data_IF_716591737271
#
_entry.id   IF_716591737271
#
_cell.length_a   1.000
_cell.length_b   1.000
_cell.length_c   1.000
_cell.angle_alpha   90.00
_cell.angle_beta   90.00
_cell.angle_gamma   90.00
#
_symmetry.space_group_name_H-M   'P 1'
#
loop_
_entity.id
_entity.type
_entity.pdbx_description
1 polymer ?
#
# COMPACT_ATOMS: atom_id res chain seq x y z
N UNK A 1 -4.78 -17.39 -62.02
CA UNK A 1 -5.07 -16.68 -61.24
C UNK A 1 -4.26 -17.41 -60.36
N UNK A 2 -2.88 -17.23 -60.35
CA UNK A 2 -1.90 -17.62 -59.14
C UNK A 2 -1.14 -16.16 -58.72
N UNK A 3 -1.65 -15.24 -58.90
CA UNK A 3 -0.94 -13.78 -58.34
C UNK A 3 -1.62 -13.12 -57.43
N UNK A 4 -2.86 -12.84 -56.91
CA UNK A 4 -3.36 -12.47 -55.75
C UNK A 4 -2.95 -12.97 -54.34
N UNK A 5 -2.66 -14.39 -54.29
CA UNK A 5 -2.61 -14.84 -52.60
C UNK A 5 -1.40 -14.26 -51.90
N UNK A 6 -0.40 -13.88 -52.89
CA UNK A 6 0.34 -13.52 -51.77
C UNK A 6 0.37 -11.99 -51.16
N UNK A 7 -0.12 -11.15 -51.51
CA UNK A 7 -0.45 -9.47 -51.10
C UNK A 7 -1.52 -9.86 -49.51
N UNK A 8 -1.95 -10.95 -49.50
CA UNK A 8 -2.82 -11.19 -48.18
C UNK A 8 -2.47 -11.47 -47.24
N UNK A 9 -0.85 -12.86 -47.33
CA UNK A 9 -0.50 -13.35 -45.92
C UNK A 9 0.46 -12.73 -45.90
N UNK A 10 0.64 -10.98 -46.55
CA UNK A 10 1.71 -10.23 -45.13
C UNK A 10 1.08 -9.08 -44.47
N UNK A 11 -0.14 -8.93 -44.61
CA UNK A 11 -0.90 -8.28 -44.18
C UNK A 11 -2.17 -8.79 -43.06
N UNK A 12 -2.15 -9.85 -42.94
CA UNK A 12 -2.73 -11.13 -41.34
C UNK A 12 -1.83 -11.44 -40.66
N UNK A 13 -0.46 -10.79 -40.44
CA UNK A 13 0.82 -11.49 -39.72
C UNK A 13 0.84 -9.87 -39.13
N UNK A 14 0.50 -9.01 -39.44
CA UNK A 14 0.51 -7.58 -39.16
C UNK A 14 -0.44 -6.73 -37.97
N UNK A 15 -1.50 -7.77 -37.97
CA UNK A 15 -2.61 -7.19 -37.19
C UNK A 15 -2.76 -7.66 -35.89
N UNK A 16 -1.63 -8.64 -35.24
CA UNK A 16 -2.01 -9.10 -34.13
C UNK A 16 -1.07 -9.31 -33.12
N UNK A 17 -0.52 -8.45 -32.83
CA UNK A 17 0.60 -7.67 -31.66
C UNK A 17 0.21 -6.20 -31.51
N UNK A 18 -0.54 -5.07 -31.55
CA UNK A 18 -0.85 -4.44 -30.02
C UNK A 18 -1.56 -4.36 -29.15
N UNK A 19 -1.11 -4.97 -28.52
CA UNK A 19 -1.61 -5.54 -27.08
C UNK A 19 -1.28 -4.34 -26.47
N UNK A 20 -1.53 -2.92 -26.45
CA UNK A 20 -0.91 -2.09 -25.69
C UNK A 20 -1.46 -2.39 -24.73
N UNK A 21 -0.55 -3.16 -23.57
CA UNK A 21 -1.20 -3.65 -21.95
C UNK A 21 -1.00 -2.17 -21.33
N UNK A 22 -2.14 -1.24 -21.25
CA UNK A 22 -2.46 -0.41 -20.72
C UNK A 22 -1.82 -0.72 -19.42
N UNK A 23 -1.03 0.31 -18.94
CA UNK A 23 -0.25 -0.01 -17.40
C UNK A 23 -1.35 0.52 -16.73
N UNK A 24 -1.89 -0.09 -15.95
CA UNK A 24 -3.28 -0.08 -14.97
C UNK A 24 -2.03 0.14 -13.72
N UNK A 25 -2.68 0.66 -12.36
CA UNK A 25 -1.92 0.91 -11.44
C UNK A 25 -2.54 -0.49 -10.91
N UNK A 26 -1.61 -1.44 -9.94
CA UNK A 26 -2.04 -2.37 -9.20
C UNK A 26 -2.94 -1.70 -8.19
N UNK A 27 -4.10 -2.18 -7.17
CA UNK A 27 -4.76 -2.04 -6.48
C UNK A 27 -4.98 -2.81 -5.48
N UNK A 28 -4.88 -2.13 -4.36
CA UNK A 28 -5.81 -3.47 -3.05
C UNK A 28 -6.41 -2.12 -2.14
N UNK A 29 -7.54 -2.99 -1.68
CA UNK A 29 -8.31 -2.40 -0.65
C UNK A 29 -8.51 -3.35 0.83
N UNK A 30 -7.85 -2.27 1.58
CA UNK A 30 -7.11 -2.58 2.63
C UNK A 30 -8.82 -2.59 3.30
N UNK A 31 -9.92 -3.44 3.82
CA UNK A 31 -11.04 -3.04 4.53
C UNK A 31 -10.65 -2.56 5.80
N UNK A 32 -11.29 -1.89 6.37
CA UNK A 32 -11.05 -1.65 8.29
C UNK A 32 -12.34 -3.05 8.51
N UNK A 33 -11.05 -3.47 9.76
CA UNK A 33 -11.27 -4.55 10.34
C UNK A 33 -10.68 -4.21 11.86
N UNK A 34 -11.35 -3.80 12.78
CA UNK A 34 -11.04 -3.44 14.22
C UNK A 34 -9.21 -4.18 14.38
N UNK A 35 -8.90 -2.87 14.16
CA UNK A 35 -7.02 -3.61 14.81
C UNK A 35 -6.85 -2.51 16.08
N UNK A 36 -5.60 -3.16 16.61
CA UNK A 36 -5.51 -2.32 17.82
C UNK A 36 -6.34 -2.96 19.41
N UNK A 37 -5.39 -1.84 20.72
CA UNK A 37 -5.98 -2.33 21.74
C UNK A 37 -5.61 -1.08 22.71
N UNK A 38 -6.36 -1.92 23.97
CA UNK A 38 -5.56 -0.91 25.13
C UNK A 38 -6.70 0.38 24.74
N UNK A 39 -7.89 -0.01 25.43
CA UNK A 39 -9.16 0.84 25.71
C UNK A 39 -10.41 1.08 26.83
N UNK A 40 -11.19 1.44 27.57
CA UNK A 40 -12.35 1.72 28.02
C UNK A 40 -13.07 0.82 27.47
N UNK A 41 -14.49 -0.01 27.59
CA UNK A 41 -15.39 0.02 26.70
C UNK A 41 -17.03 0.88 26.82
N UNK A 42 -16.91 2.09 27.98
CA UNK A 42 -17.46 3.03 28.15
C UNK A 42 -18.16 3.70 27.08
N UNK A 43 -17.17 3.92 26.23
CA UNK A 43 -17.64 4.71 24.68
C UNK A 43 -17.35 4.04 23.79
N UNK A 44 -17.17 2.92 23.84
CA UNK A 44 -16.80 1.74 22.67
C UNK A 44 -17.92 1.63 21.85
N UNK A 45 -17.89 1.41 20.65
CA UNK A 45 -18.80 1.18 19.43
C UNK A 45 -18.44 -0.02 18.36
N UNK A 46 -19.18 -0.32 17.33
CA UNK A 46 -19.03 -1.83 16.78
C UNK A 46 -17.94 -2.93 17.66
N UNK A 47 -18.44 -3.24 18.98
CA UNK A 47 -17.62 -4.10 19.62
C UNK A 47 -16.39 -3.75 19.99
N UNK A 48 -16.12 -2.62 19.75
CA UNK A 48 -14.27 -1.43 20.06
C UNK A 48 -14.13 -1.24 19.42
N UNK A 49 -14.05 -1.20 17.84
CA UNK A 49 -13.91 -0.63 16.84
C UNK A 49 -13.90 0.87 17.03
N UNK A 50 -14.31 1.47 16.94
CA UNK A 50 -14.87 2.88 17.56
C UNK A 50 -14.71 3.04 18.49
N UNK A 51 -13.92 4.02 19.09
CA UNK A 51 -14.45 4.87 20.00
C UNK A 51 -14.82 6.24 20.45
N UNK A 52 -16.03 6.38 20.27
CA UNK A 52 -16.62 7.88 20.17
C UNK A 52 -17.31 8.60 21.35
N UNK A 53 -17.81 9.90 21.59
CA UNK A 53 -18.47 9.96 22.40
C UNK A 53 -20.04 10.27 21.86
N UNK A 54 -20.76 10.15 22.90
CA UNK A 54 -23.09 10.15 22.11
C UNK A 54 -22.97 10.90 21.63
N UNK A 55 -22.25 12.18 21.62
CA UNK A 55 -22.43 13.69 20.54
C UNK A 55 -21.98 13.68 19.40
N UNK A 56 -21.35 12.62 19.48
CA UNK A 56 -19.77 12.04 18.11
C UNK A 56 -19.95 11.24 17.05
N UNK A 57 -21.01 10.34 17.19
CA UNK A 57 -21.05 9.31 17.07
C UNK A 57 -20.53 8.56 15.21
N UNK A 58 -19.71 7.68 14.73
CA UNK A 58 -18.85 8.04 14.02
C UNK A 58 -18.10 9.01 13.50
N UNK A 59 -17.71 9.95 14.36
CA UNK A 59 -16.70 10.79 14.31
C UNK A 59 -15.30 10.79 14.07
N UNK A 60 -15.19 9.51 14.01
CA UNK A 60 -13.96 9.25 14.23
C UNK A 60 -13.75 7.86 13.48
N UNK A 61 -14.88 7.31 12.55
CA UNK A 61 -15.06 6.15 11.98
C UNK A 61 -14.02 5.77 10.90
N UNK A 62 -12.97 4.67 10.49
CA UNK A 62 -12.39 4.68 9.01
C UNK A 62 -13.26 3.39 8.47
N UNK A 63 -13.51 3.95 7.14
CA UNK A 63 -13.94 3.08 6.19
C UNK A 63 -13.20 1.75 5.55
N UNK A 64 -12.20 2.70 5.15
CA UNK A 64 -11.19 1.34 4.20
C UNK A 64 -9.83 2.53 4.16
N UNK A 65 -8.57 1.49 3.47
CA UNK A 65 -7.87 1.90 2.66
C UNK A 65 -7.38 1.53 1.67
N UNK A 66 -7.36 2.48 0.85
CA UNK A 66 -6.91 1.78 -0.95
C UNK A 66 -6.01 2.15 -1.56
N UNK A 67 -4.50 1.11 -1.49
CA UNK A 67 -3.18 1.57 -1.96
C UNK A 67 -3.42 1.50 -3.53
N UNK A 68 -3.03 2.10 -4.17
CA UNK A 68 -2.68 1.76 -6.01
C UNK A 68 -1.15 2.33 -5.92
N UNK A 69 -0.39 1.47 -6.72
CA UNK A 69 0.97 1.17 -7.17
C UNK A 69 1.04 1.51 -8.70
N UNK A 70 1.52 2.15 -9.02
CA UNK A 70 1.85 2.28 -10.81
C UNK A 70 2.66 1.57 -11.39
N UNK A 71 2.66 1.72 -12.35
CA UNK A 71 4.09 0.88 -12.87
C UNK A 71 5.40 1.64 -12.92
N UNK A 72 5.20 2.81 -12.30
CA UNK A 72 6.80 4.02 -12.56
C UNK A 72 7.18 3.90 -10.51
N UNK A 73 6.14 2.98 -9.83
CA UNK A 73 6.63 2.85 -8.21
C UNK A 73 6.07 4.09 -7.35
N UNK A 74 5.16 4.86 -8.22
CA UNK A 74 4.09 5.70 -7.79
C UNK A 74 3.04 5.00 -6.71
N UNK A 75 2.88 5.35 -5.18
CA UNK A 75 2.18 4.64 -4.34
C UNK A 75 0.86 6.05 -4.44
N UNK A 76 -0.08 5.50 -4.51
CA UNK A 76 -0.95 6.48 -3.84
C UNK A 76 -1.94 5.56 -2.38
N UNK A 77 -2.15 6.38 -1.48
CA UNK A 77 -2.44 5.77 -0.28
C UNK A 77 -4.04 7.00 -0.23
N UNK A 78 -4.64 5.84 -0.22
CA UNK A 78 -6.33 7.19 0.01
C UNK A 78 -6.87 6.27 0.83
N UNK A 79 -7.26 7.05 2.25
CA UNK A 79 -8.26 6.34 3.40
C UNK A 79 -9.58 7.14 3.33
N UNK A 80 -10.64 6.32 3.59
CA UNK A 80 -11.82 6.76 3.40
C UNK A 80 -11.96 6.82 4.72
N UNK A 81 -12.84 8.34 5.57
CA UNK A 81 -12.41 8.16 7.19
C UNK A 81 -14.05 9.57 7.09
N UNK A 82 -14.49 9.09 8.45
CA UNK A 82 -15.59 10.46 8.49
C UNK A 82 -14.79 11.27 9.69
N UNK A 83 -13.51 10.89 10.24
CA UNK A 83 -13.01 12.00 10.74
C UNK A 83 -12.31 13.48 10.12
N UNK A 84 -12.66 14.21 11.03
CA UNK A 84 -12.12 15.43 10.72
C UNK A 84 -11.63 15.94 11.31
N UNK A 85 -10.01 16.66 11.48
CA UNK A 85 -9.24 17.47 12.03
C UNK A 85 -9.68 18.42 12.89
N UNK A 86 -9.44 18.07 13.92
CA UNK A 86 -9.67 18.92 15.69
C UNK A 86 -10.89 18.63 15.81
N UNK A 87 -11.33 17.41 15.64
CA UNK A 87 -13.06 16.77 16.36
C UNK A 87 -11.83 16.42 17.67
N UNK A 88 -13.30 16.62 19.02
CA UNK A 88 -12.63 16.44 20.47
C UNK A 88 -10.90 17.09 20.90
N UNK A 89 -10.16 17.80 19.80
CA UNK A 89 -8.70 18.66 19.74
C UNK A 89 -7.69 17.66 19.42
N UNK A 90 -8.20 16.34 18.34
CA UNK A 90 -7.14 15.48 18.14
C UNK A 90 -6.99 16.25 16.59
N UNK A 91 -5.59 15.52 15.98
CA UNK A 91 -5.73 15.96 14.71
C UNK A 91 -5.38 14.72 14.00
N UNK A 92 -5.52 14.49 12.77
CA UNK A 92 -4.56 13.85 11.54
C UNK A 92 -3.31 12.96 12.33
N UNK A 93 -3.00 11.79 12.25
CA UNK A 93 -1.64 10.92 12.38
C UNK A 93 -0.70 11.10 10.83
N UNK A 94 0.25 10.44 11.68
CA UNK A 94 0.85 10.36 10.11
C UNK A 94 0.79 8.52 9.76
N UNK A 95 1.16 8.48 8.53
CA UNK A 95 1.18 7.05 7.29
C UNK A 95 2.21 6.42 7.89
N UNK A 96 2.23 5.20 8.89
CA UNK A 96 3.13 4.48 8.89
C UNK A 96 3.39 3.11 7.88
N UNK A 97 4.31 2.82 7.32
CA UNK A 97 5.25 2.38 6.04
C UNK A 97 6.18 1.49 6.99
N UNK A 98 5.45 -0.37 6.42
CA UNK A 98 6.63 -1.24 6.57
C UNK A 98 7.11 -1.43 5.14
N UNK A 99 8.36 -2.12 5.20
CA UNK A 99 8.89 -2.86 3.87
C UNK A 99 9.16 -4.18 3.79
N UNK A 100 8.51 -5.07 4.91
CA UNK A 100 8.95 -6.23 5.26
C UNK A 100 7.99 -7.17 5.46
N UNK A 101 6.75 -6.37 5.34
CA UNK A 101 5.16 -6.98 5.38
C UNK A 101 4.80 -6.57 6.32
N UNK A 102 3.27 -7.07 6.67
CA UNK A 102 2.60 -6.51 7.55
C UNK A 102 2.43 -8.01 8.81
N UNK A 103 2.88 -7.67 9.98
CA UNK A 103 2.78 -8.89 10.86
C UNK A 103 2.56 -7.96 12.23
N UNK A 104 1.12 -7.96 12.02
CA UNK A 104 0.41 -7.55 13.27
C UNK A 104 -0.01 -8.39 14.79
N UNK A 105 0.22 -7.81 15.88
CA UNK A 105 0.07 -9.22 16.72
C UNK A 105 -1.14 -9.33 16.94
N UNK A 106 -0.99 -11.00 17.49
CA UNK A 106 -1.92 -11.67 17.75
C UNK A 106 -2.68 -12.27 16.51
N UNK A 107 -4.34 -12.86 17.17
CA UNK A 107 -4.56 -13.49 16.32
C UNK A 107 -6.37 -12.22 15.62
N UNK A 108 -6.68 -12.49 14.40
CA UNK A 108 -7.22 -11.34 13.97
C UNK A 108 -9.05 -11.35 14.49
N UNK A 109 -9.20 -10.02 14.67
CA UNK A 109 -9.23 -9.07 14.03
C UNK A 109 -7.57 -8.46 14.78
N UNK A 110 -6.87 -8.62 15.68
CA UNK A 110 -5.76 -8.19 16.22
C UNK A 110 -6.05 -6.97 17.15
N UNK A 111 -7.18 -7.54 18.24
CA UNK A 111 -7.61 -6.49 19.33
C UNK A 111 -6.79 -6.24 19.88
N UNK A 112 -4.98 -6.99 20.08
CA UNK A 112 -4.39 -6.56 21.25
C UNK A 112 -2.88 -6.13 20.98
N UNK A 113 -2.91 -5.36 19.38
CA UNK A 113 -1.80 -5.15 18.58
C UNK A 113 -1.76 -3.22 19.01
N UNK A 114 -1.10 -3.18 19.61
CA UNK A 114 -0.55 -1.96 20.40
C UNK A 114 1.04 -1.53 19.93
N UNK A 115 1.68 -0.87 20.50
CA UNK A 115 2.77 0.02 20.11
C UNK A 115 3.49 -1.19 21.46
N UNK A 116 4.85 -1.28 20.67
CA UNK A 116 5.82 -2.57 21.51
C UNK A 116 5.28 -3.61 21.44
N UNK A 117 3.93 -4.49 20.90
CA UNK A 117 4.18 -5.59 20.47
C UNK A 117 3.67 -5.77 18.56
N UNK A 118 3.17 -4.69 18.38
CA UNK A 118 2.78 -5.17 16.97
C UNK A 118 3.31 -4.58 16.27
N UNK A 119 3.09 -4.34 15.06
CA UNK A 119 4.28 -4.27 13.70
C UNK A 119 5.34 -3.39 14.11
N UNK A 120 6.40 -3.84 13.25
CA UNK A 120 7.70 -3.03 13.25
C UNK A 120 7.68 -1.49 12.13
N UNK A 121 7.72 -0.80 12.56
CA UNK A 121 7.35 0.11 11.14
C UNK A 121 8.70 1.08 10.74
N UNK A 122 9.52 0.92 9.43
CA UNK A 122 10.35 1.46 8.53
C UNK A 122 10.16 2.31 8.75
N UNK A 123 9.61 3.18 8.16
CA UNK A 123 8.94 4.57 7.63
C UNK A 123 7.74 5.13 8.17
N UNK A 124 7.64 6.25 7.74
CA UNK A 124 6.85 7.20 8.19
C UNK A 124 6.48 8.21 7.39
N UNK A 125 5.57 8.76 6.53
CA UNK A 125 5.34 9.71 6.54
C UNK A 125 4.67 10.65 7.39
N UNK A 126 5.00 11.91 7.40
CA UNK A 126 4.75 13.05 8.65
C UNK A 126 3.80 13.66 7.69
N UNK A 127 2.55 13.47 7.70
CA UNK A 127 1.47 14.65 7.61
C UNK A 127 1.34 15.74 7.85
N UNK A 128 2.13 16.53 8.79
CA UNK A 128 2.31 17.82 8.55
C UNK A 128 3.42 18.86 7.96
N UNK A 129 4.72 17.92 7.48
CA UNK A 129 5.70 18.18 6.51
C UNK A 129 5.57 17.80 5.31
N UNK A 130 4.38 16.74 4.61
CA UNK A 130 4.62 16.48 3.80
C UNK A 130 6.26 15.61 3.08
N UNK A 131 6.74 15.03 4.27
CA UNK A 131 7.83 14.23 4.34
C UNK A 131 7.54 12.75 4.50
N UNK A 132 9.01 11.78 3.86
CA UNK A 132 8.89 10.51 4.79
C UNK A 132 10.38 10.30 5.33
N UNK A 133 10.48 10.46 6.66
CA UNK A 133 11.36 10.06 7.76
C UNK A 133 11.53 8.59 7.78
N UNK A 134 12.52 8.26 8.05
CA UNK A 134 12.95 6.92 8.81
C UNK A 134 12.64 6.76 10.08
N UNK A 135 12.25 5.15 10.71
CA UNK A 135 11.93 5.36 11.64
C UNK A 135 12.82 4.96 12.93
N UNK A 136 14.76 5.12 12.13
CA UNK A 136 15.39 4.86 12.71
C UNK A 136 16.07 5.94 13.53
N UNK A 137 15.51 7.21 12.50
CA UNK A 137 15.71 8.74 13.07
C UNK A 137 15.10 9.47 13.95
N UNK A 138 13.68 8.63 14.04
CA UNK A 138 13.13 9.71 14.48
C UNK A 138 12.10 8.91 15.60
N UNK A 139 11.57 9.44 16.61
CA UNK A 139 10.57 8.72 17.58
C UNK A 139 9.24 8.51 17.38
N UNK A 140 8.81 7.45 17.32
CA UNK A 140 7.78 7.27 17.46
C UNK A 140 6.76 7.59 18.46
N UNK A 141 5.68 8.79 18.40
CA UNK A 141 4.85 9.24 18.89
C UNK A 141 3.80 7.88 19.30
N UNK A 142 2.84 8.16 20.62
CA UNK A 142 2.07 6.93 20.75
C UNK A 142 0.50 7.92 21.20
N UNK A 143 -0.37 7.75 20.88
CA UNK A 143 -1.95 8.09 21.62
C UNK A 143 -1.86 8.50 22.93
N UNK A 144 -1.26 7.95 23.78
CA UNK A 144 -1.12 8.34 25.09
C UNK A 144 -0.05 9.94 25.32
N UNK A 145 1.44 10.06 24.16
CA UNK A 145 1.57 11.19 24.61
C UNK A 145 1.09 12.29 24.43
N UNK A 146 0.10 12.26 23.89
CA UNK A 146 -1.41 13.33 23.24
C UNK A 146 -2.47 12.88 24.40
N UNK A 147 -2.77 11.97 24.85
CA UNK A 147 -4.15 12.33 25.75
C UNK A 147 -4.10 11.12 26.96
N UNK A 148 -2.68 11.19 27.54
CA UNK A 148 -2.68 10.73 28.80
C UNK A 148 -3.40 11.25 30.23
N UNK A 149 -4.01 12.58 29.70
CA UNK A 149 -4.28 13.23 30.43
C UNK A 149 -6.14 13.05 30.65
N UNK A 150 -6.68 12.52 29.57
CA UNK A 150 -7.83 11.49 29.47
C UNK A 150 -8.18 10.34 29.98
N UNK A 151 -8.87 9.55 30.26
CA UNK A 151 -9.88 8.31 30.70
C UNK A 151 -9.47 7.57 29.72
N UNK A 152 -8.87 6.84 29.64
CA UNK A 152 -9.02 5.98 28.20
C UNK A 152 -10.33 4.91 27.62
N UNK A 153 -11.38 5.76 28.10
CA UNK A 153 -12.74 5.51 27.33
C UNK A 153 -12.76 6.90 26.45
N UNK A 154 -11.91 7.72 26.23
CA UNK A 154 -12.11 8.85 25.41
C UNK A 154 -11.06 8.63 23.91
N UNK A 155 -10.33 7.85 24.48
CA UNK A 155 -9.00 7.47 23.07
C UNK A 155 -8.52 6.18 23.23
N UNK A 156 -7.98 5.66 22.58
CA UNK A 156 -7.37 3.96 22.49
C UNK A 156 -6.06 4.44 23.06
N UNK A 157 -5.22 3.76 23.63
CA UNK A 157 -4.21 4.01 24.59
C UNK A 157 -3.21 2.91 24.04
N UNK A 158 -1.91 3.27 23.92
CA UNK A 158 -0.53 3.14 23.32
C UNK A 158 -0.57 2.72 21.97
N UNK A 159 -1.25 3.27 21.18
CA UNK A 159 -1.24 3.06 19.75
C UNK A 159 -0.47 4.49 19.15
N UNK A 160 0.46 3.87 17.71
CA UNK A 160 0.97 4.48 17.05
C UNK A 160 0.49 6.07 16.34
N UNK A 161 0.39 6.61 16.30
CA UNK A 161 -0.27 8.35 15.83
C UNK A 161 0.67 8.90 15.05
N UNK A 162 1.84 9.06 15.49
CA UNK A 162 2.80 9.88 14.76
C UNK A 162 4.28 9.76 15.29
N UNK A 163 5.09 10.74 14.08
CA UNK A 163 6.36 10.81 14.53
C UNK A 163 7.06 11.95 14.75
N UNK A 164 8.04 11.91 15.93
CA UNK A 164 8.48 13.20 16.17
C UNK A 164 9.81 13.42 15.30
N UNK A 165 9.40 14.21 14.01
CA UNK A 165 10.65 14.46 12.99
C UNK A 165 11.61 15.32 13.30
N UNK A 166 11.26 16.65 14.34
CA UNK A 166 12.36 17.66 14.77
C UNK A 166 13.71 17.31 14.74
N UNK A 167 14.49 18.02 13.77
CA UNK A 167 15.80 17.87 13.46
C UNK A 167 16.34 17.24 12.51
N UNK A 168 15.61 15.65 12.52
CA UNK A 168 15.94 14.74 11.53
C UNK A 168 15.83 15.25 10.22
N UNK A 169 16.46 14.39 9.03
CA UNK A 169 16.46 14.90 7.50
C UNK A 169 15.16 13.93 7.35
N UNK A 170 14.52 14.51 6.34
CA UNK A 170 13.66 13.25 5.09
C UNK A 170 14.55 12.62 4.33
N UNK A 171 13.98 11.14 4.17
CA UNK A 171 14.37 10.25 3.40
C UNK A 171 13.82 11.03 2.08
N UNK A 172 12.22 11.22 1.80
CA UNK A 172 12.11 11.75 0.40
C UNK A 172 11.43 13.14 0.78
N UNK A 173 11.50 14.44 0.32
CA UNK A 173 10.52 15.66 0.53
C UNK A 173 9.87 16.14 -0.77
N UNK A 174 9.43 15.09 -2.10
CA UNK A 174 8.48 15.14 -2.97
C UNK A 174 7.67 14.49 -3.08
N UNK A 175 7.21 14.10 -1.53
CA UNK A 175 5.45 13.56 -1.32
C UNK A 175 4.60 13.96 -1.49
N UNK A 176 3.55 13.86 -1.43
CA UNK A 176 2.38 15.21 -1.14
C UNK A 176 1.38 14.25 -0.50
N UNK A 177 0.16 15.46 0.56
CA UNK A 177 -0.92 14.94 1.27
C UNK A 177 -1.98 16.23 1.12
N UNK A 178 -2.87 15.50 0.17
CA UNK A 178 -4.20 15.96 0.27
C UNK A 178 -5.21 15.73 1.06
N UNK A 179 -6.27 16.41 1.09
CA UNK A 179 -7.56 16.07 2.40
C UNK A 179 -8.40 16.67 1.39
N UNK A 180 -9.95 15.68 1.12
CA UNK A 180 -11.30 16.31 1.38
C UNK A 180 -12.12 15.93 2.58
N UNK A 181 -13.72 15.86 1.99
CA UNK A 181 -14.26 15.52 3.16
C UNK A 181 -14.68 14.22 3.74
N UNK A 182 -14.17 13.54 2.80
CA UNK A 182 -14.28 12.17 3.01
C UNK A 182 -12.94 11.20 2.83
N UNK A 183 -11.83 11.96 2.54
CA UNK A 183 -10.51 10.99 2.10
C UNK A 183 -9.69 11.75 2.26
N UNK A 184 -8.47 11.40 2.76
CA UNK A 184 -6.85 11.24 2.73
C UNK A 184 -6.71 10.70 1.56
N UNK A 185 -5.19 11.57 1.22
CA UNK A 185 -4.37 11.30 0.56
C UNK A 185 -3.23 11.26 0.50
N UNK A 186 -2.18 10.30 0.48
CA UNK A 186 -0.88 10.30 0.57
C UNK A 186 -0.39 10.32 -1.05
N UNK A 187 0.77 10.60 -1.15
CA UNK A 187 1.80 10.35 -2.44
C UNK A 187 3.14 10.07 -2.75
N UNK A 188 3.70 8.92 -2.93
CA UNK A 188 5.02 8.90 -2.79
C UNK A 188 5.68 7.87 -3.55
N UNK A 189 7.15 7.68 -4.12
CA UNK A 189 7.30 6.99 -4.63
C UNK A 189 8.37 5.75 -3.96
N UNK A 190 8.11 4.68 -4.27
CA UNK A 190 9.38 3.34 -3.67
C UNK A 190 10.08 3.50 -3.97
N UNK A 191 10.79 4.20 -4.81
CA UNK A 191 12.08 4.04 -4.79
C UNK A 191 12.97 5.23 -3.87
N UNK A 192 12.04 6.24 -3.35
CA UNK A 192 12.80 6.82 -2.32
C UNK A 192 12.81 6.22 -1.28
N UNK A 193 11.94 4.76 -0.88
CA UNK A 193 12.22 4.08 0.44
C UNK A 193 13.01 2.88 0.01
N UNK A 194 13.98 2.77 -1.22
CA UNK A 194 14.91 2.03 -1.79
C UNK A 194 14.13 0.68 -2.17
N UNK A 195 13.68 0.68 -2.70
CA UNK A 195 12.19 -0.36 -2.81
C UNK A 195 12.49 -0.55 -4.71
N UNK A 196 12.33 -1.27 -5.16
CA UNK A 196 12.41 -2.12 -6.70
C UNK A 196 11.27 -2.78 -6.95
N UNK A 197 10.58 -1.56 -7.84
CA UNK A 197 9.39 -2.85 -8.44
C UNK A 197 9.84 -4.36 -9.28
N UNK A 198 10.83 -4.64 -9.88
CA UNK A 198 11.91 -5.64 -10.42
C UNK A 198 11.84 -6.83 -9.37
N UNK A 199 11.58 -6.42 -8.08
CA UNK A 199 12.19 -7.17 -7.31
C UNK A 199 11.23 -8.21 -6.45
N UNK A 200 9.84 -7.42 -6.92
CA UNK A 200 8.87 -7.48 -5.81
C UNK A 200 8.81 -6.31 -4.84
N UNK A 201 7.71 -6.80 -4.12
CA UNK A 201 7.39 -5.83 -2.61
C UNK A 201 6.60 -6.21 -1.75
N UNK A 202 6.60 -6.51 -0.76
CA UNK A 202 5.61 -6.84 0.75
C UNK A 202 5.64 -5.61 1.42
N UNK A 203 4.12 -5.04 1.72
CA UNK A 203 4.14 -3.29 2.12
C UNK A 203 3.15 -3.47 3.31
N UNK A 204 3.59 -2.89 4.12
CA UNK A 204 2.65 -3.05 5.19
C UNK A 204 2.39 -1.02 5.55
N UNK A 205 0.87 -0.85 5.76
CA UNK A 205 0.19 0.31 6.35
C UNK A 205 -0.55 0.22 7.09
N UNK A 206 -0.31 1.94 8.20
CA UNK A 206 -1.05 1.96 9.84
C UNK A 206 -1.50 3.46 9.17
N UNK A 207 -2.39 3.75 9.36
CA UNK A 207 -2.67 4.77 9.82
C UNK A 207 -3.88 5.26 10.98
N UNK A 208 -4.09 6.26 11.73
CA UNK A 208 -4.89 6.54 12.78
C UNK A 208 -5.08 8.36 13.23
N UNK A 209 -6.25 8.63 13.34
CA UNK A 209 -5.73 10.02 14.06
C UNK A 209 -5.26 10.25 15.48
N UNK A 210 -5.18 11.23 15.94
CA UNK A 210 -3.88 11.05 17.20
C UNK A 210 -4.38 10.34 18.42
N UNK A 211 -5.48 10.05 18.47
CA UNK A 211 -6.63 9.85 19.74
C UNK A 211 -6.83 8.28 19.53
N UNK A 212 -6.24 7.93 18.16
CA UNK A 212 -6.61 6.21 17.75
C UNK A 212 -7.83 5.47 18.08
N UNK A 213 -8.54 6.94 17.80
CA UNK A 213 -10.17 6.02 18.31
C UNK A 213 -10.57 5.17 16.87
N UNK A 214 -9.85 5.11 16.12
CA UNK A 214 -10.21 3.74 15.27
C UNK A 214 -9.09 4.13 14.93
N UNK A 215 -8.22 2.75 13.83
CA UNK A 215 -6.97 2.04 13.00
C UNK A 215 -7.21 1.26 11.93
N UNK A 216 -6.81 1.99 11.12
CA UNK A 216 -6.70 0.84 9.83
C UNK A 216 -5.43 0.79 9.70
N UNK A 217 -5.14 -0.51 9.31
CA UNK A 217 -3.89 -1.51 8.95
C UNK A 217 -4.63 -2.52 7.95
N UNK A 218 -3.26 -2.65 6.97
CA UNK A 218 -2.81 -4.26 6.10
C UNK A 218 -1.61 -3.74 5.50
N UNK A 219 -1.76 -5.17 5.02
CA UNK A 219 -0.52 -5.46 3.79
C UNK A 219 -0.41 -5.32 1.98
N UNK A 220 0.07 -4.81 1.54
CA UNK A 220 0.30 -5.25 -0.24
C UNK A 220 1.15 -5.70 -0.66
N UNK A 221 1.02 -7.07 -1.19
CA UNK A 221 2.51 -7.39 -2.03
C UNK A 221 1.82 -7.44 -3.19
N UNK A 222 3.18 -7.40 -3.99
CA UNK A 222 3.30 -7.85 -5.39
C UNK A 222 4.39 -9.11 -5.81
N UNK A 223 4.60 -10.22 -6.54
CA UNK A 223 5.70 -11.06 -6.65
C UNK A 223 6.14 -10.36 -8.00
N UNK A 224 7.40 -10.54 -7.89
CA UNK A 224 8.21 -10.78 -9.40
C UNK A 224 7.37 -11.43 -10.48
N UNK A 225 6.98 -10.33 -10.99
CA UNK A 225 6.34 -10.81 -12.69
C UNK A 225 7.07 -10.76 -13.52
N UNK A 226 7.22 -12.54 -14.09
CA UNK A 226 8.50 -12.37 -15.05
C UNK A 226 7.84 -11.88 -16.20
N UNK A 227 9.01 -10.49 -16.88
CA UNK A 227 8.89 -10.03 -17.72
C UNK A 227 8.53 -10.55 -19.07
N UNK A 228 7.53 -9.48 -19.47
CA UNK A 228 6.87 -10.24 -20.95
C UNK A 228 8.10 -10.45 -21.81
N UNK A 229 9.04 -9.57 -22.13
CA UNK A 229 10.31 -10.59 -22.95
C UNK A 229 10.86 -11.75 -22.53
N UNK A 230 10.48 -12.05 -21.20
CA UNK A 230 10.82 -13.68 -21.20
C UNK A 230 10.13 -14.71 -22.00
N UNK A 231 8.76 -14.39 -21.66
CA UNK A 231 8.08 -15.41 -22.87
C UNK A 231 8.17 -14.52 -24.04
N UNK A 232 8.38 -13.51 -24.66
CA UNK A 232 9.10 -13.35 -26.09
C UNK A 232 10.21 -13.98 -26.65
N UNK A 233 11.13 -13.86 -25.71
CA UNK A 233 12.44 -15.09 -25.75
C UNK A 233 12.39 -16.35 -25.65
N UNK A 234 11.43 -16.86 -24.83
CA UNK A 234 11.40 -17.80 -24.74
C UNK A 234 10.32 -19.08 -26.22
N UNK A 235 9.53 -18.13 -26.49
CA UNK A 235 8.20 -18.31 -27.22
C UNK A 235 9.59 -18.03 -29.04
N UNK A 236 10.24 -16.95 -28.99
CA UNK A 236 10.87 -16.87 -30.20
C UNK A 236 12.01 -18.21 -30.09
N UNK A 237 12.74 -18.53 -28.81
CA UNK A 237 13.35 -19.72 -28.80
C UNK A 237 12.96 -20.82 -29.46
N UNK A 238 12.01 -21.13 -29.03
CA UNK A 238 11.10 -22.44 -29.22
C UNK A 238 10.69 -22.95 -30.43
N UNK A 239 10.26 -21.92 -31.52
CA UNK A 239 10.25 -21.17 -32.61
C UNK A 239 11.42 -21.58 -33.41
N UNK A 240 12.50 -20.67 -33.14
CA UNK A 240 14.06 -20.93 -33.45
C UNK A 240 14.36 -22.77 -33.26
N UNK A 241 13.96 -23.14 -32.45
CA UNK A 241 14.63 -24.80 -32.25
C UNK A 241 13.74 -25.50 -33.25
N UNK A 242 12.32 -24.98 -33.47
CA UNK A 242 11.38 -26.05 -34.02
C UNK A 242 11.58 -25.88 -35.89
N UNK A 243 12.38 -24.62 -36.29
CA UNK A 243 12.64 -24.50 -37.62
C UNK A 243 14.06 -24.96 -38.08
N UNK A 244 15.13 -25.08 -36.71
CA UNK A 244 16.26 -25.89 -37.06
C UNK A 244 15.82 -27.40 -37.04
N UNK A 245 15.26 -27.98 -36.47
CA UNK A 245 14.93 -28.90 -36.04
C UNK A 245 14.05 -29.67 -37.68
N UNK A 246 13.17 -29.18 -38.42
CA UNK A 246 12.64 -29.21 -39.51
C UNK A 246 13.67 -29.54 -40.62
N UNK A 247 14.44 -28.41 -40.74
CA UNK A 247 15.68 -28.28 -41.55
C UNK A 247 16.22 -29.59 -41.48
N UNK A 248 16.69 -30.42 -40.17
CA UNK A 248 17.49 -31.82 -40.23
C UNK A 248 16.95 -32.54 -40.61
N UNK A 249 15.31 -33.08 -40.78
CA UNK A 249 14.55 -33.83 -40.56
C UNK A 249 14.68 -33.84 -42.71
N UNK A 250 14.82 -33.23 -43.16
CA UNK A 250 14.78 -32.75 -44.82
C UNK A 250 16.33 -33.10 -45.80
N UNK A 251 16.85 -32.90 -44.55
CA UNK A 251 18.70 -33.31 -45.28
C UNK A 251 18.46 -35.41 -45.15
N UNK A 252 17.61 -35.81 -44.21
CA UNK A 252 17.91 -37.27 -44.15
C UNK A 252 16.80 -38.23 -44.91
N UNK A 253 16.06 -37.60 -45.47
CA UNK A 253 15.04 -38.11 -46.38
C UNK A 253 15.67 -38.73 -47.98
N UNK A 254 17.01 -37.71 -48.26
CA UNK A 254 17.60 -38.17 -49.46
C UNK A 254 18.68 -39.57 -49.68
N UNK A 255 18.64 -40.48 -49.26
CA UNK A 255 19.29 -41.94 -49.77
C UNK A 255 18.21 -42.38 -50.54
#
# INVERSE_FOLDING_TARGET
MRGKMKKYLCITVLLFMVLISQAGADQWTIADNYIGGGYSPTYAQNGGDVISLPSEINAFDIDNMIVSIDSSGTVEVKITTDYIDGTSGTRYGDLFISTDGWHPFGDSPYRDDVYGNGESWEFAFDTSLNSIYSIADVSILTSNNFFSHLPSSYYRTNQEVQINSNGATPVSAGTSFTKDLLYLTYAFNLSDLGISLDQGYDLGFRWSMTCANDVIEGGVSSSPVPDPATFLMMGMGLLGLSAAARKKKDKSGSI
#
